data_IF_923138241116
#
_entry.id   IF_923138241116
#
_cell.length_a   1.000
_cell.length_b   1.000
_cell.length_c   1.000
_cell.angle_alpha   90.00
_cell.angle_beta   90.00
_cell.angle_gamma   90.00
#
_symmetry.space_group_name_H-M   'P 1'
#
loop_
_entity.id
_entity.type
_entity.pdbx_description
1 polymer ?
#
# COMPACT_ATOMS: atom_id res chain seq x y z
N UNK A 1 -31.81 26.60 17.80
CA UNK A 1 -31.86 28.55 17.37
C UNK A 1 -30.65 29.13 17.23
N UNK A 2 -30.45 29.32 16.24
CA UNK A 2 -29.43 30.24 15.36
C UNK A 2 -28.62 29.55 14.43
N UNK A 3 -28.85 29.58 13.27
CA UNK A 3 -28.54 29.42 12.08
C UNK A 3 -27.23 31.03 11.96
N UNK A 4 -25.88 30.38 11.54
CA UNK A 4 -25.40 31.25 10.67
C UNK A 4 -24.66 31.23 9.22
N UNK A 5 -25.18 31.66 8.52
CA UNK A 5 -25.04 31.26 6.91
C UNK A 5 -23.62 32.58 6.84
N UNK A 6 -22.56 31.93 6.52
CA UNK A 6 -21.86 32.58 5.72
C UNK A 6 -21.17 32.21 4.59
N UNK A 7 -21.61 33.03 3.53
CA UNK A 7 -21.41 33.06 1.67
C UNK A 7 -20.50 33.77 1.25
N UNK A 8 -19.96 33.64 0.82
CA UNK A 8 -18.57 33.94 -0.74
C UNK A 8 -17.93 34.20 -0.30
N UNK A 9 -16.80 34.36 -0.98
CA UNK A 9 -16.01 35.41 -2.14
C UNK A 9 -15.37 34.46 -2.94
N UNK A 10 -15.78 34.22 -4.36
CA UNK A 10 -14.96 34.02 -5.36
C UNK A 10 -14.25 35.72 -6.07
N UNK A 11 -12.64 34.94 -6.13
CA UNK A 11 -11.96 36.21 -6.46
C UNK A 11 -10.95 35.76 -8.40
N UNK A 12 -12.03 35.87 -9.26
CA UNK A 12 -10.92 36.20 -10.32
C UNK A 12 -10.03 36.81 -10.42
N UNK A 13 -9.20 36.16 -10.66
CA UNK A 13 -7.45 37.02 -11.35
C UNK A 13 -7.90 36.36 -12.41
N UNK A 14 -7.63 36.94 -13.24
CA UNK A 14 -7.28 37.03 -14.99
C UNK A 14 -6.14 38.10 -15.22
N UNK A 15 -4.93 37.25 -15.54
CA UNK A 15 -3.58 37.56 -15.62
C UNK A 15 -3.60 37.70 -17.28
N UNK A 16 -3.62 38.55 -17.94
CA UNK A 16 -3.19 38.79 -19.26
C UNK A 16 -1.85 38.72 -19.68
N UNK A 17 -1.06 38.17 -20.29
CA UNK A 17 -0.19 38.18 -20.83
C UNK A 17 0.62 38.62 -22.27
N UNK A 18 0.13 39.58 -22.95
CA UNK A 18 0.63 39.10 -24.16
C UNK A 18 1.98 39.22 -24.68
N UNK A 19 3.11 38.37 -25.00
CA UNK A 19 4.05 38.14 -25.68
C UNK A 19 3.98 38.08 -26.92
N UNK A 20 4.63 38.57 -28.10
CA UNK A 20 4.77 38.41 -29.63
C UNK A 20 5.94 37.53 -29.76
N UNK A 21 5.78 36.67 -31.20
CA UNK A 21 6.54 36.53 -31.71
C UNK A 21 6.94 34.47 -32.24
N UNK A 22 6.55 34.04 -33.27
CA UNK A 22 8.01 33.04 -33.42
C UNK A 22 6.86 31.76 -34.07
N UNK A 23 6.42 31.73 -35.45
CA UNK A 23 5.89 30.38 -35.92
C UNK A 23 6.90 29.53 -35.64
N UNK A 24 6.20 28.30 -35.25
CA UNK A 24 6.32 26.94 -36.00
C UNK A 24 5.53 26.12 -35.52
N UNK A 25 4.35 25.74 -36.90
CA UNK A 25 3.32 24.98 -36.58
C UNK A 25 3.56 23.45 -36.31
N UNK A 26 3.43 22.91 -35.35
CA UNK A 26 3.37 21.32 -35.75
C UNK A 26 2.31 21.13 -34.67
N UNK A 27 1.34 20.65 -35.76
CA UNK A 27 -0.04 19.97 -35.54
C UNK A 27 0.33 18.88 -34.64
N UNK A 28 -0.25 18.48 -33.52
CA UNK A 28 -0.51 17.60 -32.85
C UNK A 28 -1.79 17.54 -32.65
N UNK A 29 -2.06 16.28 -33.63
CA UNK A 29 -3.58 15.83 -33.56
C UNK A 29 -3.95 15.26 -32.46
N UNK A 30 -4.73 15.39 -31.71
CA UNK A 30 -5.69 15.22 -30.51
C UNK A 30 -6.81 14.56 -31.16
N UNK A 31 -6.48 13.13 -31.29
CA UNK A 31 -8.42 12.84 -31.40
C UNK A 31 -7.80 11.23 -30.94
N UNK A 32 -8.23 11.44 -29.90
CA UNK A 32 -9.05 10.14 -29.40
C UNK A 32 -9.71 10.44 -27.89
N UNK A 33 -10.59 11.27 -27.83
CA UNK A 33 -11.46 11.04 -26.56
C UNK A 33 -11.91 9.72 -26.14
N UNK A 34 -11.49 9.32 -25.40
CA UNK A 34 -12.16 8.17 -24.93
C UNK A 34 -13.48 8.53 -24.15
N UNK A 35 -14.08 7.63 -24.64
CA UNK A 35 -15.78 7.45 -24.06
C UNK A 35 -15.63 7.07 -22.62
N UNK A 36 -15.62 8.52 -21.96
CA UNK A 36 -16.01 7.73 -20.74
C UNK A 36 -16.91 7.97 -20.78
N UNK A 37 -17.58 6.87 -20.52
CA UNK A 37 -18.62 6.39 -20.31
C UNK A 37 -19.30 7.02 -18.64
N UNK A 38 -20.48 7.62 -19.16
CA UNK A 38 -21.35 8.70 -17.89
C UNK A 38 -20.93 7.93 -17.04
N UNK A 39 -20.66 8.08 -15.74
CA UNK A 39 -20.34 7.65 -14.28
C UNK A 39 -21.61 7.93 -13.46
N UNK A 40 -22.19 7.10 -13.06
CA UNK A 40 -23.43 6.99 -12.60
C UNK A 40 -23.23 7.73 -11.43
N UNK A 41 -24.12 8.99 -11.26
CA UNK A 41 -24.69 9.82 -10.58
C UNK A 41 -24.95 9.52 -9.17
N UNK A 42 -25.44 8.33 -8.97
CA UNK A 42 -26.11 7.34 -7.97
C UNK A 42 -25.20 6.11 -7.59
N UNK A 43 -23.95 6.46 -7.76
CA UNK A 43 -23.01 5.53 -7.30
C UNK A 43 -21.82 5.45 -6.05
N UNK A 44 -22.47 4.61 -4.97
CA UNK A 44 -21.47 4.86 -3.72
C UNK A 44 -19.94 4.54 -3.88
N UNK A 45 -19.15 5.45 -3.81
CA UNK A 45 -17.78 5.53 -3.85
C UNK A 45 -17.22 4.52 -2.70
N UNK A 46 -16.47 3.79 -2.90
CA UNK A 46 -15.66 3.05 -1.55
C UNK A 46 -14.24 2.94 -1.83
N UNK A 47 -13.70 3.53 -0.46
CA UNK A 47 -12.46 3.67 -0.78
C UNK A 47 -11.96 2.48 -0.29
N UNK A 48 -10.60 2.39 -0.87
CA UNK A 48 -9.49 1.28 -0.48
C UNK A 48 -8.67 1.79 -1.19
N UNK A 49 -7.58 1.64 0.33
CA UNK A 49 -6.04 2.37 0.81
C UNK A 49 -5.07 1.04 0.44
N UNK A 50 -3.99 1.27 0.01
CA UNK A 50 -2.94 0.57 -0.15
C UNK A 50 -1.30 0.42 0.18
N UNK A 51 -0.64 -0.30 0.09
CA UNK A 51 0.48 0.05 0.02
C UNK A 51 1.49 -0.49 -1.19
N UNK A 52 0.87 -1.76 -2.12
CA UNK A 52 0.84 -2.01 -3.31
C UNK A 52 1.41 -0.80 -4.28
N UNK A 53 1.60 -1.62 -5.12
CA UNK A 53 2.64 -0.47 -6.57
C UNK A 53 1.17 -0.30 -7.01
N UNK A 54 1.50 1.14 -7.90
CA UNK A 54 0.33 1.29 -9.00
C UNK A 54 0.94 0.31 -9.90
N UNK A 55 -0.17 -0.28 -10.45
CA UNK A 55 -0.15 -0.89 -11.66
C UNK A 55 0.27 -0.15 -13.25
N UNK A 56 0.28 0.93 -13.21
CA UNK A 56 1.09 1.39 -14.26
C UNK A 56 2.13 2.04 -14.02
N UNK A 57 2.74 2.15 -12.34
CA UNK A 57 3.87 2.25 -12.30
C UNK A 57 4.64 1.07 -12.42
N UNK A 58 4.57 -0.21 -12.25
CA UNK A 58 4.82 -1.54 -12.18
C UNK A 58 3.93 -2.31 -12.87
N UNK A 59 4.21 -2.49 -13.93
CA UNK A 59 3.37 -3.36 -15.13
C UNK A 59 3.97 -4.83 -15.37
N UNK A 60 5.21 -4.79 -14.93
CA UNK A 60 5.40 -6.05 -15.40
C UNK A 60 5.33 -7.87 -14.58
N UNK A 61 5.19 -7.02 -13.24
CA UNK A 61 4.69 -8.33 -12.16
C UNK A 61 4.33 -7.41 -10.79
N UNK A 62 2.98 -7.98 -10.69
CA UNK A 62 2.26 -6.97 -9.58
C UNK A 62 0.95 -7.90 -9.50
N UNK A 63 1.68 -8.64 -8.67
CA UNK A 63 0.19 -9.69 -8.73
C UNK A 63 -0.76 -9.48 -7.14
N UNK A 64 -0.07 -8.41 -6.57
CA UNK A 64 -1.06 -7.73 -5.45
C UNK A 64 -2.07 -7.04 -6.32
N UNK A 65 -1.44 -6.03 -7.45
CA UNK A 65 -2.04 -5.16 -8.45
C UNK A 65 -3.68 -6.15 -9.05
N UNK A 66 -3.07 -6.99 -9.60
CA UNK A 66 -4.08 -7.45 -10.23
C UNK A 66 -5.41 -8.73 -9.57
N UNK A 67 -4.79 -8.40 -8.22
CA UNK A 67 -6.19 -9.33 -6.96
C UNK A 67 -6.89 -8.01 -6.69
N UNK A 68 -6.42 -6.97 -6.32
CA UNK A 68 -7.02 -5.61 -5.91
C UNK A 68 -7.66 -5.15 -7.39
N UNK A 69 -7.23 -5.28 -8.56
CA UNK A 69 -8.16 -4.70 -9.97
C UNK A 69 -9.49 -5.91 -10.02
N UNK A 70 -8.90 -7.18 -9.60
CA UNK A 70 -10.38 -8.34 -9.90
C UNK A 70 -11.14 -8.05 -8.63
N UNK A 71 -10.73 -7.75 -7.72
CA UNK A 71 -11.69 -7.31 -6.33
C UNK A 71 -12.35 -6.55 -6.91
N UNK A 72 -11.92 -5.29 -7.13
CA UNK A 72 -13.14 -4.03 -7.72
C UNK A 72 -14.24 -4.43 -8.63
N UNK A 73 -13.11 -5.06 -10.16
CA UNK A 73 -13.96 -5.36 -10.76
C UNK A 73 -15.05 -6.19 -10.44
N UNK A 74 -15.18 -7.68 -9.58
CA UNK A 74 -16.52 -8.20 -8.71
C UNK A 74 -16.99 -7.45 -8.15
N UNK A 75 -16.59 -6.48 -7.41
CA UNK A 75 -17.60 -5.58 -6.47
C UNK A 75 -18.50 -4.63 -7.36
N UNK A 76 -18.06 -4.22 -8.56
CA UNK A 76 -18.90 -3.26 -9.29
C UNK A 76 -19.66 -4.33 -10.48
N UNK A 77 -19.54 -4.89 -10.75
CA UNK A 77 -19.71 -6.32 -11.39
C UNK A 77 -21.12 -6.49 -10.39
N UNK A 78 -20.76 -7.26 -9.65
CA UNK A 78 -21.74 -8.04 -8.33
C UNK A 78 -22.53 -7.18 -7.91
N UNK A 79 -22.32 -5.97 -7.68
CA UNK A 79 -23.19 -4.51 -7.44
C UNK A 79 -24.36 -3.81 -8.33
N UNK A 80 -24.16 -4.54 -9.35
CA UNK A 80 -24.35 -3.96 -10.61
C UNK A 80 -24.31 -2.45 -10.81
N UNK A 81 -22.82 -2.12 -10.27
CA UNK A 81 -22.89 -0.31 -10.41
C UNK A 81 -23.16 0.33 -9.43
N UNK A 82 -23.86 0.19 -8.30
CA UNK A 82 -24.40 0.54 -7.30
C UNK A 82 -22.96 0.92 -6.20
N UNK A 83 -21.98 0.33 -6.29
CA UNK A 83 -20.71 0.43 -5.83
C UNK A 83 -19.44 0.66 -7.12
N UNK A 84 -18.88 1.45 -6.68
CA UNK A 84 -17.47 1.36 -7.37
C UNK A 84 -16.41 2.01 -6.58
N UNK A 85 -14.92 0.93 -6.91
CA UNK A 85 -14.17 1.13 -5.73
C UNK A 85 -13.04 1.84 -5.89
N UNK A 86 -12.76 3.48 -5.13
CA UNK A 86 -11.51 3.85 -5.63
C UNK A 86 -10.25 3.61 -5.14
N UNK A 87 -9.47 2.96 -5.71
CA UNK A 87 -7.76 2.22 -5.71
C UNK A 87 -6.85 3.33 -4.80
N UNK A 88 -6.58 3.50 -4.22
CA UNK A 88 -5.51 4.81 -3.44
C UNK A 88 -4.28 3.43 -3.32
N UNK A 89 -3.26 3.64 -4.33
CA UNK A 89 -2.16 3.02 -4.43
C UNK A 89 -1.18 3.62 -3.58
N UNK A 90 0.31 2.81 -3.39
CA UNK A 90 1.64 3.06 -3.13
C UNK A 90 1.52 3.79 -1.93
N UNK A 91 0.20 3.75 -0.36
CA UNK A 91 -0.09 4.65 0.55
C UNK A 91 -0.15 5.62 0.23
N UNK A 92 -0.49 6.18 -1.16
CA UNK A 92 -0.85 7.80 -1.49
C UNK A 92 -1.73 8.74 -0.68
N UNK A 93 -2.78 7.41 0.01
CA UNK A 93 -3.41 8.21 1.14
C UNK A 93 -3.47 7.85 2.81
N UNK A 94 -3.06 7.30 3.19
CA UNK A 94 -2.12 7.07 4.13
C UNK A 94 -1.36 5.85 4.38
N UNK A 95 -0.37 5.53 5.49
CA UNK A 95 0.29 4.25 5.82
C UNK A 95 -0.52 3.48 5.93
N UNK A 96 -0.04 1.92 5.63
CA UNK A 96 -1.10 0.80 6.27
C UNK A 96 -1.20 0.67 7.81
N UNK A 97 -0.68 1.29 8.70
CA UNK A 97 -1.36 1.67 10.35
C UNK A 97 -2.21 2.54 10.76
N UNK A 98 -2.80 3.54 9.61
CA UNK A 98 -3.48 4.91 9.53
C UNK A 98 -4.41 4.19 9.02
N UNK A 99 -4.02 3.53 7.74
CA UNK A 99 -5.46 2.97 7.24
C UNK A 99 -6.24 2.06 8.03
N UNK A 100 -5.57 1.16 9.18
CA UNK A 100 -6.14 0.19 9.97
C UNK A 100 -6.89 1.13 10.61
N UNK A 101 -7.03 2.56 11.23
CA UNK A 101 -7.32 3.17 12.36
C UNK A 101 -8.79 3.96 11.42
N UNK A 102 -8.45 4.79 10.19
CA UNK A 102 -9.39 5.25 9.50
C UNK A 102 -10.68 4.11 9.05
N UNK A 103 -10.46 2.25 9.02
CA UNK A 103 -11.18 1.69 8.57
C UNK A 103 -12.16 1.54 10.16
N UNK A 104 -11.52 1.62 11.38
CA UNK A 104 -12.26 1.56 12.33
C UNK A 104 -13.38 3.02 12.65
N UNK A 105 -12.66 3.94 12.53
CA UNK A 105 -13.29 5.36 12.52
C UNK A 105 -14.18 5.35 11.56
N UNK A 106 -14.89 4.69 10.18
CA UNK A 106 -15.33 4.55 8.88
C UNK A 106 -15.11 5.84 7.78
N UNK A 107 -13.46 6.33 8.07
CA UNK A 107 -13.35 7.04 7.10
C UNK A 107 -12.87 6.44 5.80
N UNK A 108 -12.36 4.94 5.83
CA UNK A 108 -12.04 4.38 4.52
C UNK A 108 -13.27 2.83 4.93
N UNK A 109 -13.20 1.83 3.39
CA UNK A 109 -14.01 1.12 3.52
C UNK A 109 -13.06 -0.09 3.35
N UNK A 110 -11.99 -0.43 3.06
CA UNK A 110 -11.01 -1.34 2.72
C UNK A 110 -9.58 -1.33 2.84
N UNK A 111 -8.81 -1.91 3.28
CA UNK A 111 -7.43 -1.81 3.34
C UNK A 111 -6.67 -3.05 3.16
N UNK A 112 -6.04 -3.18 1.62
CA UNK A 112 -4.51 -4.03 1.70
C UNK A 112 -3.45 -3.83 1.77
N UNK A 113 -2.98 -4.44 2.91
CA UNK A 113 -1.65 -3.89 3.49
C UNK A 113 -1.08 -4.68 4.62
N UNK A 114 -0.39 -4.45 5.28
CA UNK A 114 0.75 -5.17 6.22
C UNK A 114 1.05 -4.22 7.15
N UNK A 115 1.58 -5.03 8.36
CA UNK A 115 2.02 -4.50 9.51
C UNK A 115 0.99 -3.62 10.72
N UNK A 116 -0.23 -4.61 10.95
CA UNK A 116 -1.43 -4.54 11.81
C UNK A 116 -0.75 -4.76 13.36
N UNK A 117 0.84 -5.32 13.46
CA UNK A 117 1.69 -5.48 14.96
C UNK A 117 1.81 -4.03 15.41
N UNK A 118 1.52 -2.76 14.52
CA UNK A 118 1.99 -1.41 15.03
C UNK A 118 0.72 -0.47 15.85
N UNK A 119 -0.62 -1.41 15.74
CA UNK A 119 -1.27 -1.22 16.26
C UNK A 119 -2.32 -2.50 17.46
N UNK A 120 -2.29 -3.58 16.59
CA UNK A 120 -2.29 -4.52 17.94
C UNK A 120 -1.53 -5.26 17.67
N UNK A 121 -0.25 -5.69 18.81
CA UNK A 121 0.57 -6.39 19.02
C UNK A 121 0.68 -7.70 19.17
N UNK A 122 -0.61 -8.01 18.91
CA UNK A 122 -0.74 -9.75 18.77
C UNK A 122 -0.67 -10.17 17.34
N UNK A 123 -0.59 -9.45 16.35
CA UNK A 123 -0.59 -9.63 15.04
C UNK A 123 1.19 -9.60 14.91
N UNK A 124 1.89 -9.18 15.60
CA UNK A 124 3.40 -9.54 14.92
C UNK A 124 3.39 -10.97 15.14
N UNK A 125 3.02 -12.18 15.18
CA UNK A 125 2.90 -13.44 15.35
C UNK A 125 3.30 -14.00 13.57
N UNK A 126 2.90 -12.77 12.97
CA UNK A 126 2.74 -13.27 11.57
C UNK A 126 4.27 -13.08 11.15
N UNK A 127 4.88 -12.07 11.57
CA UNK A 127 5.99 -11.86 11.35
C UNK A 127 7.31 -12.23 12.16
N UNK A 128 7.31 -13.75 12.39
CA UNK A 128 7.95 -13.89 13.38
C UNK A 128 8.95 -14.82 12.14
N UNK A 129 10.54 -14.73 11.88
CA UNK A 129 10.85 -14.89 10.94
C UNK A 129 11.30 -16.44 11.15
N UNK A 130 11.38 -17.46 9.80
CA UNK A 130 11.10 -18.77 9.78
C UNK A 130 9.74 -19.57 10.42
N UNK A 131 9.13 -18.57 10.90
CA UNK A 131 7.57 -19.42 11.33
C UNK A 131 6.69 -20.09 10.54
N UNK A 132 6.68 -19.54 9.22
CA UNK A 132 5.83 -19.74 8.30
C UNK A 132 7.26 -19.93 6.82
N UNK A 133 8.07 -21.41 6.66
CA UNK A 133 9.27 -21.60 6.08
C UNK A 133 9.00 -21.20 4.31
N UNK A 134 7.91 -21.58 4.28
CA UNK A 134 7.70 -21.66 2.52
C UNK A 134 6.32 -20.92 2.22
N UNK A 135 5.85 -20.98 1.06
CA UNK A 135 4.40 -20.02 0.81
C UNK A 135 3.65 -21.10 0.32
N UNK A 136 3.95 -22.75 0.58
CA UNK A 136 2.52 -23.76 0.39
C UNK A 136 2.46 -23.52 1.72
N UNK A 137 3.27 -23.65 2.99
CA UNK A 137 2.99 -23.60 4.34
C UNK A 137 2.11 -22.26 4.92
N UNK A 138 2.23 -21.41 3.83
CA UNK A 138 1.67 -19.72 4.45
C UNK A 138 0.29 -20.38 3.61
N UNK A 139 0.13 -20.48 2.38
CA UNK A 139 -1.32 -21.21 1.68
C UNK A 139 -1.91 -21.63 2.85
N UNK A 140 -1.56 -23.00 3.09
CA UNK A 140 -2.01 -23.88 3.40
C UNK A 140 -2.43 -23.12 5.42
N UNK A 141 -1.88 -22.66 5.66
CA UNK A 141 -1.71 -22.68 7.36
C UNK A 141 -2.47 -21.03 7.78
N UNK A 142 -2.66 -19.86 7.20
CA UNK A 142 -2.87 -18.73 6.90
C UNK A 142 -3.47 -17.97 6.01
N UNK A 143 -2.94 -18.35 4.60
CA UNK A 143 -4.05 -17.67 3.68
C UNK A 143 -5.90 -18.80 3.32
N UNK A 144 -5.50 -20.07 3.76
CA UNK A 144 -6.73 -20.89 3.84
C UNK A 144 -7.51 -20.53 5.03
N UNK A 145 -8.88 -20.27 4.41
CA UNK A 145 -9.86 -19.76 5.72
C UNK A 145 -10.33 -20.49 6.33
N UNK A 146 -10.04 -22.10 5.68
CA UNK A 146 -10.62 -23.35 7.31
C UNK A 146 -8.90 -23.26 7.82
N UNK A 147 -8.29 -22.63 7.84
CA UNK A 147 -6.64 -22.98 8.93
C UNK A 147 -6.91 -22.09 10.24
N UNK A 148 -6.31 -22.96 11.24
CA UNK A 148 -6.23 -21.84 12.37
C UNK A 148 -5.88 -20.58 12.59
N UNK A 149 -4.32 -20.47 11.70
CA UNK A 149 -3.93 -19.23 11.36
C UNK A 149 -4.92 -18.13 11.00
N UNK A 150 -5.59 -18.78 9.65
CA UNK A 150 -6.61 -17.27 9.45
C UNK A 150 -7.98 -17.34 10.51
N UNK A 151 -8.12 -18.22 11.26
CA UNK A 151 -9.36 -18.27 12.76
C UNK A 151 -8.74 -17.16 13.02
N UNK A 152 -7.33 -17.13 13.86
CA UNK A 152 -6.67 -16.76 14.91
C UNK A 152 -6.63 -15.08 14.52
N UNK A 153 -6.39 -14.74 13.05
CA UNK A 153 -6.37 -13.22 12.71
C UNK A 153 -7.72 -12.92 12.23
N UNK A 154 -8.48 -14.14 12.09
CA UNK A 154 -10.05 -13.44 12.07
C UNK A 154 -11.09 -12.91 13.28
N UNK A 155 -10.29 -13.71 14.00
CA UNK A 155 -10.59 -13.04 15.91
C UNK A 155 -9.95 -12.30 16.09
N UNK A 156 -8.86 -12.01 15.48
CA UNK A 156 -7.96 -9.99 15.92
C UNK A 156 -8.41 -8.97 15.53
N UNK A 157 -9.09 -9.64 14.19
CA UNK A 157 -9.76 -8.11 12.81
C UNK A 157 -10.78 -7.83 13.80
N UNK A 158 -11.77 -8.91 14.12
CA UNK A 158 -12.90 -8.31 14.87
C UNK A 158 -13.28 -8.01 16.22
N UNK A 159 -12.03 -8.37 17.28
CA UNK A 159 -11.77 -7.49 18.39
C UNK A 159 -10.95 -6.40 17.73
N UNK A 160 -10.79 -5.65 16.81
CA UNK A 160 -10.43 -4.52 16.86
C UNK A 160 -11.23 -3.67 15.74
N UNK A 161 -12.98 -4.35 15.50
CA UNK A 161 -13.99 -3.70 14.69
C UNK A 161 -13.55 -3.80 13.13
N UNK A 162 -12.96 -4.76 12.78
CA UNK A 162 -12.85 -4.76 11.67
C UNK A 162 -13.18 -5.86 11.07
N UNK A 163 -13.46 -6.58 9.75
CA UNK A 163 -13.68 -7.79 9.51
C UNK A 163 -12.81 -7.96 8.04
N UNK A 164 -11.70 -9.29 7.99
CA UNK A 164 -10.89 -9.89 6.97
C UNK A 164 -11.89 -10.61 6.50
N UNK A 165 -11.19 -10.34 5.49
CA UNK A 165 -12.33 -10.90 3.56
C UNK A 165 -11.19 -11.73 3.40
N UNK A 166 -9.86 -11.64 3.31
CA UNK A 166 -9.09 -12.53 2.98
C UNK A 166 -7.32 -12.80 3.30
N UNK A 167 -6.65 -13.67 3.46
CA UNK A 167 -5.56 -13.13 3.43
C UNK A 167 -4.62 -13.40 2.33
N UNK A 168 -3.96 -12.88 1.87
CA UNK A 168 -2.70 -13.88 0.84
C UNK A 168 -1.14 -13.62 1.61
N UNK A 169 -0.32 -13.83 0.91
CA UNK A 169 1.32 -14.19 1.42
C UNK A 169 1.98 -13.47 0.82
N UNK A 170 2.82 -12.47 1.08
CA UNK A 170 3.58 -12.18 0.42
C UNK A 170 4.90 -13.11 -0.38
N UNK A 171 5.51 -12.46 -1.14
CA UNK A 171 6.96 -13.14 -1.16
C UNK A 171 7.80 -13.30 -0.10
N UNK A 172 8.37 -14.78 -0.53
CA UNK A 172 9.71 -14.61 0.35
C UNK A 172 10.95 -13.57 0.60
N UNK A 173 11.31 -12.88 1.97
CA UNK A 173 12.29 -12.02 1.93
C UNK A 173 13.22 -12.36 1.75
N UNK A 174 14.27 -11.39 0.84
CA UNK A 174 15.67 -11.45 0.34
C UNK A 174 16.58 -9.95 1.29
N UNK A 175 17.34 -10.47 1.67
CA UNK A 175 18.82 -9.77 1.63
C UNK A 175 19.39 -9.19 0.28
N UNK A 176 19.46 -7.76 0.36
CA UNK A 176 19.84 -7.15 -1.13
C UNK A 176 20.97 -6.07 -0.38
N UNK A 177 22.14 -6.02 -0.97
CA UNK A 177 22.90 -5.50 -0.50
C UNK A 177 24.04 -4.67 -1.62
N UNK A 178 24.86 -3.80 -1.42
CA UNK A 178 25.05 -3.12 -2.54
C UNK A 178 26.75 -3.66 -2.69
N UNK A 179 27.29 -3.84 -1.64
CA UNK A 179 28.72 -3.85 -1.04
C UNK A 179 29.12 -5.24 -0.90
N UNK A 180 28.93 -5.81 -0.36
CA UNK A 180 29.11 -7.92 -0.46
C UNK A 180 27.67 -8.54 -0.58
N UNK A 181 28.60 -9.85 -0.52
CA UNK A 181 27.73 -10.93 -0.50
C UNK A 181 27.02 -11.16 0.74
N UNK A 182 25.96 -11.67 1.55
CA UNK A 182 25.92 -11.60 2.73
C UNK A 182 25.49 -13.27 2.74
N UNK A 183 25.80 -14.24 3.32
CA UNK A 183 25.74 -15.28 3.23
C UNK A 183 25.57 -16.26 4.75
N UNK A 184 25.80 -15.22 5.67
CA UNK A 184 25.72 -15.54 7.11
C UNK A 184 25.32 -14.18 8.12
N UNK A 185 24.43 -14.74 9.18
CA UNK A 185 23.90 -13.56 9.85
C UNK A 185 25.46 -12.42 10.68
N UNK A 186 26.74 -13.37 10.77
CA UNK A 186 27.94 -12.59 10.87
C UNK A 186 28.08 -11.23 9.45
N UNK A 187 27.86 -11.32 8.49
CA UNK A 187 28.15 -10.46 7.37
C UNK A 187 27.26 -9.36 7.89
N UNK A 188 26.20 -9.38 8.31
CA UNK A 188 25.49 -8.15 8.89
C UNK A 188 26.10 -7.10 9.62
N UNK A 189 27.35 -7.80 10.42
CA UNK A 189 28.21 -7.20 11.43
C UNK A 189 28.71 -5.84 10.61
N UNK A 190 27.98 -4.50 11.54
CA UNK A 190 28.36 -3.42 11.27
C UNK A 190 28.45 -2.43 9.62
N UNK A 191 27.25 -3.16 9.06
CA UNK A 191 26.23 -2.91 7.98
C UNK A 191 25.24 -2.24 8.83
N UNK A 192 24.31 -0.96 7.73
CA UNK A 192 23.55 -0.70 8.27
C UNK A 192 22.29 -1.35 7.38
N UNK A 193 20.81 -1.74 7.77
CA UNK A 193 20.21 -2.14 6.74
C UNK A 193 18.80 -1.46 6.91
N UNK A 194 18.51 -1.03 6.20
CA UNK A 194 16.96 -0.18 5.81
C UNK A 194 16.13 -1.62 6.14
N UNK A 195 14.97 -1.34 6.84
CA UNK A 195 13.99 -2.24 7.03
C UNK A 195 12.81 -1.31 6.91
N UNK A 196 11.76 -2.29 7.15
CA UNK A 196 10.52 -1.28 7.27
C UNK A 196 10.22 -1.13 9.02
N UNK A 197 9.48 -0.22 9.54
CA UNK A 197 9.14 0.29 10.87
C UNK A 197 8.01 -1.44 11.33
N UNK A 198 8.67 -2.02 11.91
CA UNK A 198 7.97 -3.70 12.72
C UNK A 198 8.91 -4.22 13.86
N UNK A 199 8.24 -4.05 14.98
CA UNK A 199 9.24 -4.40 16.17
C UNK A 199 9.88 -5.60 15.84
N UNK A 200 8.96 -6.84 15.70
CA UNK A 200 9.69 -8.28 15.49
C UNK A 200 11.27 -8.12 13.77
N UNK A 201 10.84 -7.68 13.44
CA UNK A 201 11.96 -7.38 12.02
C UNK A 201 13.19 -6.79 12.50
N UNK A 202 12.74 -5.41 13.24
CA UNK A 202 13.72 -4.66 13.90
C UNK A 202 14.59 -5.57 15.15
N UNK A 203 13.67 -6.34 16.17
CA UNK A 203 14.64 -7.42 16.87
C UNK A 203 15.18 -8.08 16.27
N UNK A 204 14.95 -8.45 14.91
CA UNK A 204 15.28 -9.92 14.41
C UNK A 204 16.88 -9.89 14.07
N UNK A 205 16.60 -8.28 12.56
CA UNK A 205 17.72 -7.78 12.02
C UNK A 205 19.03 -7.02 13.11
N UNK A 206 18.55 -6.26 14.06
CA UNK A 206 19.61 -5.59 15.10
C UNK A 206 20.21 -6.05 15.74
N UNK A 207 19.57 -7.90 15.77
CA UNK A 207 20.39 -8.38 16.54
C UNK A 207 21.82 -9.18 15.71
N UNK A 208 21.68 -8.40 14.41
CA UNK A 208 23.12 -8.62 13.85
C UNK A 208 23.62 -7.79 12.92
N UNK A 209 22.84 -6.57 13.08
CA UNK A 209 23.94 -5.25 12.26
C UNK A 209 22.95 -4.05 12.92
N UNK A 210 23.35 -2.84 12.47
CA UNK A 210 22.43 -1.60 12.67
C UNK A 210 21.03 -1.47 11.79
N UNK A 211 19.99 -1.16 12.03
CA UNK A 211 18.75 -0.63 11.15
C UNK A 211 18.43 0.45 11.11
N UNK A 212 18.11 0.85 10.00
CA UNK A 212 17.63 2.25 9.64
C UNK A 212 15.36 1.92 9.15
N UNK A 213 14.83 2.27 9.94
CA UNK A 213 13.56 2.30 9.50
C UNK A 213 13.30 3.76 8.64
N UNK A 214 12.85 3.17 7.31
CA UNK A 214 12.24 3.90 6.13
C UNK A 214 11.37 3.50 5.42
N UNK A 215 10.48 3.91 4.53
CA UNK A 215 9.69 3.82 3.73
C UNK A 215 9.92 2.98 2.78
N UNK A 216 9.78 2.07 1.62
CA UNK A 216 10.13 1.92 0.55
C UNK A 216 10.00 2.29 -0.40
N UNK A 217 9.65 4.22 -0.13
CA UNK A 217 10.03 4.73 -1.52
C UNK A 217 11.17 5.48 -1.35
N UNK A 218 11.89 5.58 -0.05
CA UNK A 218 13.26 5.63 0.48
C UNK A 218 14.17 5.11 -0.30
N UNK A 219 13.98 3.16 -0.41
CA UNK A 219 15.33 3.13 -1.17
C UNK A 219 16.03 3.49 -1.63
N UNK A 220 14.85 3.72 -3.06
CA UNK A 220 15.92 4.22 -4.00
C UNK A 220 17.03 5.41 -4.11
N UNK A 221 16.48 6.12 -2.73
CA UNK A 221 17.59 7.12 -2.61
C UNK A 221 18.76 6.74 -1.38
N UNK A 222 18.12 6.03 -0.41
CA UNK A 222 18.79 5.25 0.35
C UNK A 222 20.33 4.74 0.04
N UNK A 223 20.06 3.79 -1.40
CA UNK A 223 21.30 2.71 -1.32
C UNK A 223 21.38 3.35 -2.37
N UNK A 224 21.48 4.16 -3.66
CA UNK A 224 22.62 5.04 -4.55
C UNK A 224 23.25 5.94 -3.49
N UNK A 225 22.83 6.72 -2.45
CA UNK A 225 24.04 7.51 -1.70
C UNK A 225 24.05 6.87 -0.62
N UNK A 226 24.23 5.62 -0.31
CA UNK A 226 25.29 4.63 0.61
C UNK A 226 24.67 5.17 2.23
N UNK A 227 23.52 5.65 2.16
CA UNK A 227 23.24 5.90 3.58
C UNK A 227 22.86 4.41 4.64
N UNK A 228 22.56 3.50 3.58
CA UNK A 228 22.65 2.02 4.05
C UNK A 228 23.08 1.31 3.22
N UNK A 229 24.01 0.60 3.57
CA UNK A 229 24.57 -0.62 2.86
C UNK A 229 23.96 -1.85 1.90
N UNK A 230 22.11 -1.55 2.48
CA UNK A 230 21.21 -3.34 2.08
C UNK A 230 19.97 -2.73 2.71
N UNK A 231 19.15 -3.51 2.01
CA UNK A 231 17.69 -3.68 2.76
C UNK A 231 16.88 -5.02 2.64
N UNK A 232 15.86 -5.79 3.43
CA UNK A 232 15.15 -6.97 3.03
C UNK A 232 13.84 -6.56 2.09
#
# INVERSE_FOLDING_TARGET
MKKLIATTMAAMMALTIVGCGGNNTVALQSDKAEETTKADSDATHLVLTTSALDPEVAPDYNPWADGLLKFKEEVEKNSNGRYVVDIYWYSSYASDAESFQMIQDGETDFNFGAGMSNVDKRFAWQRIPFLLPDLDTVREKLANPNAEGFAINTKLYEENGIKLLAQNSGLQRHIFSTDKLIKVPKDLANETFRTYEDAIVNEFYGGFGKICNNSYREVYTLLPDRLVSGTE
#
